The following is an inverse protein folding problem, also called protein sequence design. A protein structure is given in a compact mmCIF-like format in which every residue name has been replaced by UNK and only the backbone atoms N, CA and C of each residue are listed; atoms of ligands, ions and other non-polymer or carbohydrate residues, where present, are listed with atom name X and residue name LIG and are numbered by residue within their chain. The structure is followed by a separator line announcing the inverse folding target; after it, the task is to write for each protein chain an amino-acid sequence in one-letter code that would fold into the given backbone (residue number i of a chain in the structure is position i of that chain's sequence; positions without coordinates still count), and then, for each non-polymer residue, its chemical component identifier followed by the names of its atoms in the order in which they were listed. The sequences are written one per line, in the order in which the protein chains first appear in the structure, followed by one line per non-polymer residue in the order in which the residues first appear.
data_IF_321838900034
#
_entry.id   IF_321838900034
#
_cell.length_a   1.000
_cell.length_b   1.000
_cell.length_c   1.000
_cell.angle_alpha   90.00
_cell.angle_beta   90.00
_cell.angle_gamma   90.00
#
_symmetry.space_group_name_H-M   'P 1'
#
loop_
_entity.id
_entity.type
_entity.pdbx_description
1 polymer ?
#
# COMPACT_ATOMS: atom_id res chain seq x y z
N UNK A 1 -18.35 27.51 -3.10
CA UNK A 1 -17.82 26.65 -1.43
C UNK A 1 -16.45 26.59 -1.87
N UNK A 2 -15.77 27.22 -1.10
CA UNK A 2 -13.95 26.86 -0.87
C UNK A 2 -13.97 25.71 -1.39
N UNK A 3 -12.61 25.73 -2.30
CA UNK A 3 -12.26 24.15 -3.14
C UNK A 3 -11.29 23.43 -1.83
N UNK A 4 -12.15 22.41 -1.22
CA UNK A 4 -11.86 21.73 0.33
C UNK A 4 -10.71 20.68 -0.79
N UNK A 5 -10.18 20.89 -2.15
CA UNK A 5 -8.93 20.38 -1.86
C UNK A 5 -7.72 19.91 -0.89
N UNK A 6 -7.21 19.11 -0.81
CA UNK A 6 -5.96 19.08 0.08
C UNK A 6 -4.75 20.22 -0.10
N UNK A 7 -4.51 20.98 0.24
CA UNK A 7 -3.33 21.45 0.47
C UNK A 7 -1.98 20.79 -0.62
N UNK A 8 -1.85 19.59 -0.57
CA UNK A 8 -1.26 18.64 -1.10
C UNK A 8 -1.42 18.27 -2.42
N UNK A 9 -2.38 17.96 -2.68
CA UNK A 9 -3.37 17.70 -4.00
C UNK A 9 -3.43 19.03 -4.47
N UNK A 10 -4.03 19.89 -3.93
CA UNK A 10 -3.61 21.29 -4.88
C UNK A 10 -2.30 21.79 -5.16
N UNK A 11 -1.05 21.95 -4.45
CA UNK A 11 0.32 21.77 -4.79
C UNK A 11 0.66 21.23 -5.46
N UNK A 12 0.16 19.93 -6.11
CA UNK A 12 0.98 18.77 -6.89
C UNK A 12 0.18 19.27 -8.63
N UNK A 13 -1.44 19.72 -8.26
CA UNK A 13 -1.85 20.59 -9.45
C UNK A 13 -1.17 21.75 -9.88
N UNK A 14 -1.20 22.33 -8.86
CA UNK A 14 -0.38 23.86 -9.24
C UNK A 14 1.42 23.48 -9.98
N UNK A 15 1.59 22.46 -9.56
CA UNK A 15 3.46 22.35 -9.84
C UNK A 15 3.14 21.79 -11.03
N UNK A 16 2.42 20.64 -11.63
CA UNK A 16 2.73 19.64 -12.99
C UNK A 16 0.94 19.49 -13.42
N UNK A 17 0.31 20.34 -13.29
CA UNK A 17 -1.24 21.21 -13.83
C UNK A 17 -2.14 19.69 -13.64
N UNK A 18 -3.31 19.95 -14.04
CA UNK A 18 -4.91 19.46 -13.95
C UNK A 18 -5.10 18.35 -15.03
N UNK A 19 -4.19 17.98 -15.73
CA UNK A 19 -4.11 17.23 -17.02
C UNK A 19 -2.71 16.45 -17.36
N UNK A 20 -3.02 15.21 -17.64
CA UNK A 20 -1.49 14.65 -17.40
C UNK A 20 -1.55 13.47 -18.71
N UNK A 21 -0.51 13.37 -19.39
CA UNK A 21 -0.50 12.80 -20.58
C UNK A 21 0.65 11.74 -20.01
N UNK A 22 0.27 10.21 -19.63
CA UNK A 22 1.87 9.29 -19.47
C UNK A 22 1.63 8.06 -20.49
N UNK A 23 3.03 7.95 -20.41
CA UNK A 23 3.66 6.63 -21.10
C UNK A 23 3.78 5.54 -19.93
N UNK A 24 3.07 4.51 -19.39
CA UNK A 24 3.38 3.55 -18.92
C UNK A 24 3.90 2.25 -19.41
N UNK A 25 5.00 1.74 -18.68
CA UNK A 25 5.74 0.65 -18.73
C UNK A 25 4.91 -0.50 -17.47
N UNK A 26 4.86 -1.41 -17.66
CA UNK A 26 4.34 -2.20 -16.74
C UNK A 26 5.15 -3.76 -17.25
N UNK A 27 5.64 -4.39 -16.25
CA UNK A 27 5.92 -5.79 -15.65
C UNK A 27 5.57 -6.56 -14.24
N UNK A 28 5.45 -7.29 -14.32
CA UNK A 28 5.15 -8.06 -13.57
C UNK A 28 6.07 -9.89 -13.35
N UNK A 29 6.55 -10.34 -12.60
CA UNK A 29 6.93 -12.06 -12.10
C UNK A 29 6.35 -12.27 -11.28
N UNK A 30 5.38 -13.77 -11.34
CA UNK A 30 5.23 -14.60 -10.35
C UNK A 30 5.49 -15.65 -10.67
N UNK A 31 6.13 -15.98 -9.08
CA UNK A 31 6.70 -17.42 -8.87
C UNK A 31 5.07 -18.04 -7.90
N UNK A 32 4.65 -19.18 -8.09
CA UNK A 32 3.87 -19.66 -7.32
C UNK A 32 3.68 -21.36 -7.57
N UNK A 33 4.29 -22.16 -6.26
CA UNK A 33 4.37 -23.22 -5.98
C UNK A 33 3.35 -23.82 -5.02
N UNK A 34 1.89 -23.31 -4.73
CA UNK A 34 1.08 -23.55 -3.66
C UNK A 34 0.06 -24.96 -4.32
N UNK A 35 -0.14 -25.60 -3.33
CA UNK A 35 -0.76 -27.38 -3.55
C UNK A 35 -2.11 -26.86 -4.21
N UNK A 36 -2.42 -25.69 -3.92
CA UNK A 36 -3.99 -25.53 -4.20
C UNK A 36 -4.58 -23.66 -4.23
N UNK A 37 -5.04 -23.38 -5.36
CA UNK A 37 -5.29 -22.12 -6.00
C UNK A 37 -6.18 -20.96 -4.88
N UNK A 38 -7.28 -21.78 -4.00
CA UNK A 38 -8.08 -21.08 -3.29
C UNK A 38 -7.78 -21.47 -2.06
N UNK A 39 -7.32 -22.68 -1.22
CA UNK A 39 -7.26 -23.11 -0.17
C UNK A 39 -5.48 -24.10 0.31
N UNK A 40 -4.81 -23.12 0.08
CA UNK A 40 -3.36 -23.92 0.12
C UNK A 40 -3.10 -23.82 1.26
N UNK A 41 -2.07 -25.07 1.53
CA UNK A 41 -2.02 -25.72 3.08
C UNK A 41 -0.45 -25.72 2.97
N UNK A 42 0.39 -25.50 2.15
CA UNK A 42 1.58 -25.51 1.77
C UNK A 42 1.92 -24.78 0.58
N UNK A 43 3.59 -24.45 0.10
CA UNK A 43 3.99 -23.64 -0.79
C UNK A 43 3.98 -22.37 -1.04
N UNK A 44 4.71 -21.43 -1.44
CA UNK A 44 4.82 -20.09 -1.50
C UNK A 44 4.18 -19.42 -3.26
N UNK A 45 3.52 -18.28 -3.03
CA UNK A 45 3.54 -17.30 -3.60
C UNK A 45 3.89 -16.07 -3.83
N UNK A 46 5.21 -15.80 -4.97
CA UNK A 46 5.49 -14.64 -4.65
C UNK A 46 5.55 -13.91 -6.13
N UNK A 47 5.21 -12.64 -6.04
CA UNK A 47 4.97 -12.06 -7.35
C UNK A 47 5.71 -10.29 -7.01
N UNK A 48 6.48 -9.87 -8.17
CA UNK A 48 6.96 -8.33 -8.08
C UNK A 48 6.19 -7.82 -9.45
N UNK A 49 5.90 -6.60 -9.03
CA UNK A 49 5.51 -5.60 -10.17
C UNK A 49 6.07 -4.51 -10.35
N UNK A 50 6.58 -4.11 -11.23
CA UNK A 50 7.46 -2.70 -11.69
C UNK A 50 6.57 -2.09 -12.55
N UNK A 51 6.08 -0.68 -12.01
CA UNK A 51 5.39 0.11 -12.94
C UNK A 51 6.74 1.40 -13.34
N UNK A 52 6.68 1.62 -14.60
CA UNK A 52 7.58 3.33 -14.76
C UNK A 52 6.67 3.57 -16.06
N UNK A 53 6.98 5.11 -15.50
CA UNK A 53 6.15 6.54 -16.50
C UNK A 53 7.33 6.62 -17.18
N UNK A 54 7.77 6.40 -18.21
CA UNK A 54 8.66 7.22 -19.25
C UNK A 54 8.97 8.01 -19.56
N UNK A 55 9.89 8.41 -20.35
CA UNK A 55 10.05 9.84 -21.07
C UNK A 55 9.23 9.94 -21.99
N UNK A 56 8.52 11.25 -22.57
CA UNK A 56 7.48 11.57 -23.45
C UNK A 56 5.87 12.37 -22.38
N UNK A 57 5.96 11.55 -21.85
CA UNK A 57 4.75 11.98 -21.22
C UNK A 57 5.36 13.06 -20.17
N UNK A 58 4.02 13.75 -19.45
CA UNK A 58 4.03 14.91 -18.92
C UNK A 58 4.68 14.56 -16.98
N UNK A 59 4.32 13.58 -16.61
CA UNK A 59 4.63 12.32 -15.24
C UNK A 59 5.62 11.90 -15.33
N UNK A 60 6.60 11.46 -14.45
CA UNK A 60 7.92 10.69 -14.83
C UNK A 60 8.21 10.11 -12.93
N UNK A 61 7.78 8.68 -13.05
CA UNK A 61 8.17 8.28 -12.18
C UNK A 61 7.83 6.48 -12.13
N UNK A 62 8.39 5.82 -11.03
CA UNK A 62 8.38 4.31 -10.99
C UNK A 62 8.13 3.70 -9.74
N UNK A 63 7.52 2.46 -9.48
CA UNK A 63 6.95 2.08 -8.57
C UNK A 63 7.66 0.64 -8.24
N UNK A 64 7.98 -0.19 -7.46
CA UNK A 64 7.91 -1.44 -7.20
C UNK A 64 7.00 -1.92 -5.95
N UNK A 65 6.32 -3.08 -6.48
CA UNK A 65 5.79 -3.76 -5.12
C UNK A 65 6.20 -5.05 -4.97
N UNK A 66 6.31 -5.64 -4.03
CA UNK A 66 6.58 -7.27 -3.73
C UNK A 66 5.48 -7.79 -2.90
N UNK A 67 4.53 -8.62 -3.02
CA UNK A 67 3.57 -9.69 -2.59
C UNK A 67 4.22 -10.98 -2.44
N UNK A 68 4.48 -11.77 -0.96
CA UNK A 68 4.93 -12.43 -0.54
C UNK A 68 3.79 -13.39 -0.11
N UNK A 69 3.52 -14.68 -0.31
CA UNK A 69 2.63 -15.77 0.83
C UNK A 69 3.51 -17.05 0.80
N UNK A 70 3.93 -17.33 1.92
CA UNK A 70 4.02 -18.63 2.40
C UNK A 70 3.25 -19.45 3.41
N UNK A 71 3.10 -20.55 2.77
CA UNK A 71 1.81 -21.83 3.49
C UNK A 71 2.85 -22.84 4.03
N UNK A 72 3.06 -23.24 5.61
CA UNK A 72 3.47 -24.39 5.99
C UNK A 72 2.67 -25.09 6.94
N UNK A 73 2.68 -26.55 7.06
CA UNK A 73 1.83 -27.13 7.55
C UNK A 73 2.18 -27.08 8.73
N UNK A 74 1.80 -26.85 9.82
CA UNK A 74 2.10 -27.16 11.61
C UNK A 74 1.46 -28.35 12.17
N UNK A 75 1.29 -29.26 11.38
CA UNK A 75 0.73 -30.61 11.94
C UNK A 75 -0.52 -30.54 12.20
N UNK A 76 -1.39 -31.87 12.38
CA UNK A 76 -2.79 -32.12 13.15
C UNK A 76 -3.99 -31.12 12.43
N UNK A 77 -3.80 -30.89 11.06
CA UNK A 77 -4.91 -29.74 10.15
C UNK A 77 -4.39 -28.42 9.92
N UNK A 78 -3.59 -28.22 10.96
CA UNK A 78 -3.33 -26.43 11.02
C UNK A 78 -2.36 -26.11 10.15
N UNK A 79 -2.34 -25.17 9.34
CA UNK A 79 -1.56 -24.10 8.29
C UNK A 79 -1.05 -23.01 8.85
N UNK A 80 0.07 -22.82 8.83
CA UNK A 80 0.77 -21.59 8.65
C UNK A 80 0.68 -20.58 7.93
N UNK A 81 0.39 -19.53 7.61
CA UNK A 81 0.14 -18.39 6.73
C UNK A 81 1.06 -17.64 7.21
N UNK A 82 2.11 -16.67 6.40
CA UNK A 82 2.28 -15.56 6.34
C UNK A 82 2.62 -14.65 5.00
N UNK A 83 2.50 -13.54 5.16
CA UNK A 83 2.59 -12.74 4.22
C UNK A 83 3.27 -10.99 4.33
N UNK A 84 3.78 -10.47 3.24
CA UNK A 84 4.66 -9.49 3.48
C UNK A 84 4.03 -8.80 1.92
N UNK A 85 3.83 -7.88 2.02
CA UNK A 85 3.83 -7.24 0.67
C UNK A 85 4.26 -5.22 1.61
N UNK A 86 5.40 -4.85 -0.02
CA UNK A 86 6.12 -3.91 -0.08
C UNK A 86 6.32 -3.44 -0.80
N UNK A 87 5.83 -2.38 -0.81
CA UNK A 87 5.93 -1.04 -1.74
C UNK A 87 6.62 0.06 -1.66
N UNK A 88 7.80 0.59 -2.75
CA UNK A 88 8.57 1.61 -2.97
C UNK A 88 8.28 2.29 -4.63
N UNK A 89 7.82 3.70 -4.32
CA UNK A 89 7.78 4.67 -5.54
C UNK A 89 7.87 6.07 -5.81
N UNK A 90 8.82 6.46 -6.47
CA UNK A 90 9.79 7.85 -6.42
C UNK A 90 8.94 8.36 -7.70
N UNK A 91 9.31 9.65 -7.71
CA UNK A 91 9.03 10.29 -9.27
C UNK A 91 10.76 10.69 -9.57
N UNK A 92 10.91 11.23 -10.79
CA UNK A 92 11.89 11.02 -11.27
C UNK A 92 12.19 12.57 -12.46
N UNK A 93 13.13 13.17 -13.02
CA UNK A 93 13.13 13.87 -14.41
C UNK A 93 12.36 15.09 -14.18
N UNK A 94 11.95 16.02 -13.16
CA UNK A 94 11.29 17.03 -12.99
C UNK A 94 10.01 16.96 -12.91
N UNK A 95 9.61 15.53 -12.11
CA UNK A 95 8.32 15.18 -11.61
C UNK A 95 8.58 15.70 -10.38
N UNK A 96 7.69 16.34 -9.61
CA UNK A 96 8.41 16.79 -7.82
C UNK A 96 7.84 15.92 -7.41
N UNK A 97 7.04 15.14 -6.91
CA UNK A 97 6.73 13.73 -6.31
C UNK A 97 5.98 12.80 -6.62
N UNK A 98 5.74 11.70 -6.20
CA UNK A 98 4.84 10.51 -6.61
C UNK A 98 3.32 10.79 -6.58
N UNK A 99 2.89 10.74 -7.87
CA UNK A 99 1.47 11.73 -8.27
C UNK A 99 0.46 10.80 -7.35
N UNK A 100 -0.35 11.39 -6.12
CA UNK A 100 -1.08 11.05 -5.62
C UNK A 100 -1.67 10.25 -5.54
N UNK A 101 -2.75 9.86 -6.62
CA UNK A 101 -3.14 8.65 -7.24
C UNK A 101 -2.05 7.50 -7.62
N UNK A 102 -1.16 7.23 -7.57
CA UNK A 102 -0.07 6.52 -7.64
C UNK A 102 0.44 6.01 -6.16
N UNK A 103 -0.24 6.47 -4.63
CA UNK A 103 0.13 6.33 -3.96
C UNK A 103 -0.40 4.98 -3.24
N UNK A 104 0.81 4.41 -2.12
CA UNK A 104 0.28 3.16 -1.61
C UNK A 104 -0.94 3.54 -0.54
N UNK A 105 -1.58 2.60 0.24
CA UNK A 105 -2.81 2.71 1.45
C UNK A 105 -2.41 1.83 2.24
N UNK A 106 -2.84 1.63 3.32
CA UNK A 106 -2.85 0.76 4.37
C UNK A 106 -4.09 0.49 5.08
N UNK A 107 -4.67 -0.22 6.11
CA UNK A 107 -5.25 -0.55 6.93
C UNK A 107 -6.88 -1.19 6.19
N UNK A 108 -7.02 -2.07 7.42
CA UNK A 108 -8.57 -2.35 6.51
C UNK A 108 -8.34 -4.20 6.31
N UNK A 109 -9.14 -5.16 6.35
CA UNK A 109 -9.31 -6.56 6.26
C UNK A 109 -8.30 -6.83 5.75
N UNK A 110 -7.83 -6.15 4.35
CA UNK A 110 -7.24 -6.88 3.67
C UNK A 110 -5.53 -6.86 3.86
N UNK A 111 -5.00 -5.81 4.53
CA UNK A 111 -3.50 -5.21 4.61
C UNK A 111 -3.28 -5.51 6.08
N UNK A 112 -3.99 -4.52 6.72
CA UNK A 112 -3.60 -4.58 8.51
C UNK A 112 -5.00 -4.48 9.31
N UNK A 113 -5.64 -5.54 9.43
CA UNK A 113 -6.54 -5.58 10.24
C UNK A 113 -6.98 -5.07 11.38
N UNK A 114 -8.36 -4.84 12.27
CA UNK A 114 -8.59 -3.89 13.18
C UNK A 114 -8.33 -2.44 12.96
N UNK A 115 -7.64 -1.74 11.82
CA UNK A 115 -7.88 -0.53 11.03
C UNK A 115 -9.31 -0.28 10.39
N UNK A 116 -9.24 1.19 9.93
CA UNK A 116 -10.26 1.28 9.12
C UNK A 116 -9.73 1.55 7.39
N UNK A 117 -10.53 1.07 6.62
CA UNK A 117 -9.41 1.07 5.27
C UNK A 117 -8.94 2.37 4.89
N UNK A 118 -7.74 2.19 4.49
CA UNK A 118 -6.92 3.40 3.89
C UNK A 118 -6.36 4.03 5.24
N UNK A 119 -6.55 4.05 6.27
CA UNK A 119 -6.74 4.56 7.63
C UNK A 119 -5.05 4.81 7.98
N UNK A 120 -4.50 4.08 7.87
CA UNK A 120 -2.27 3.79 8.10
C UNK A 120 -1.65 5.29 7.22
N UNK A 121 -1.12 5.36 7.77
CA UNK A 121 -0.29 6.46 7.03
C UNK A 121 -0.51 8.15 7.07
N UNK A 122 0.18 8.84 6.11
CA UNK A 122 -0.08 10.22 6.34
C UNK A 122 -1.59 10.46 6.07
N UNK A 123 -2.22 11.10 6.91
CA UNK A 123 -3.85 11.43 6.62
C UNK A 123 -3.88 13.54 6.90
N UNK A 124 -4.59 13.92 5.71
CA UNK A 124 -4.84 15.25 6.12
C UNK A 124 -5.48 15.57 7.46
N UNK A 125 -5.94 17.13 7.21
CA UNK A 125 -6.48 18.01 8.64
C UNK A 125 -8.09 17.24 8.96
N UNK A 126 -8.53 16.58 7.87
CA UNK A 126 -10.17 16.05 8.36
C UNK A 126 -9.94 14.61 8.44
N UNK A 127 -8.57 14.11 8.32
CA UNK A 127 -8.65 12.73 8.61
C UNK A 127 -8.66 11.45 7.42
N UNK A 128 -8.56 12.14 6.20
CA UNK A 128 -8.52 11.76 5.15
C UNK A 128 -7.43 11.27 4.69
N UNK A 129 -7.30 9.56 4.48
CA UNK A 129 -5.65 8.95 4.26
C UNK A 129 -5.03 10.08 2.48
N UNK A 130 -3.99 10.18 2.49
CA UNK A 130 -3.26 10.45 1.52
C UNK A 130 -2.73 9.52 1.14
N UNK A 131 -2.03 8.17 1.91
CA UNK A 131 -1.33 7.68 1.33
C UNK A 131 0.51 7.66 1.47
N UNK A 132 1.00 7.15 0.69
CA UNK A 132 1.97 7.30 0.43
C UNK A 132 3.34 6.47 -0.33
N UNK A 133 4.64 7.05 -0.56
CA UNK A 133 5.08 6.30 -1.72
C UNK A 133 6.00 4.78 -1.07
N UNK A 134 5.75 4.85 0.32
CA UNK A 134 6.48 3.45 1.18
C UNK A 134 5.22 2.89 1.20
N UNK A 135 5.00 1.63 1.32
CA UNK A 135 4.30 0.86 2.33
C UNK A 135 5.57 -0.51 2.62
N UNK A 136 4.80 -0.76 3.71
CA UNK A 136 5.09 -2.41 4.70
C UNK A 136 4.23 -2.66 5.15
N UNK A 137 3.49 -4.19 4.89
CA UNK A 137 2.74 -4.71 5.83
C UNK A 137 3.01 -6.10 6.14
N UNK A 138 3.00 -6.99 7.20
CA UNK A 138 3.57 -8.47 7.85
C UNK A 138 2.33 -8.64 7.88
N UNK A 139 2.00 -9.70 7.56
CA UNK A 139 0.57 -10.90 8.29
C UNK A 139 1.19 -12.00 8.56
N UNK A 140 0.86 -12.36 9.99
CA UNK A 140 1.06 -14.06 10.37
C UNK A 140 -0.29 -14.56 10.25
N UNK A 141 -0.66 -15.85 9.99
CA UNK A 141 -1.75 -16.60 10.37
C UNK A 141 -1.75 -17.79 10.75
N UNK A 142 -2.62 -17.94 11.54
CA UNK A 142 -2.61 -19.61 11.94
C UNK A 142 -4.16 -19.96 11.52
N UNK A 143 -3.94 -20.74 10.37
CA UNK A 143 -5.53 -21.57 10.02
C UNK A 143 -5.74 -22.66 10.65
N UNK A 144 -7.18 -22.52 11.36
CA UNK A 144 -7.24 -23.75 12.29
C UNK A 144 -8.31 -24.96 11.42
N UNK A 145 -8.09 -25.97 11.39
CA UNK A 145 -9.15 -26.84 11.00
C UNK A 145 -10.23 -27.34 11.78
N UNK A 146 -11.61 -27.34 10.65
CA UNK A 146 -12.50 -27.38 11.96
C UNK A 146 -13.17 -28.67 11.61
N UNK A 147 -13.40 -30.09 11.81
CA UNK A 147 -13.32 -31.32 11.66
C UNK A 147 -15.25 -31.39 11.45
N UNK A 148 -15.56 -30.71 12.02
CA UNK A 148 -17.62 -30.83 12.00
C UNK A 148 -17.93 -29.97 10.79
N UNK A 149 -16.78 -29.20 10.15
CA UNK A 149 -16.80 -28.19 8.70
C UNK A 149 -16.46 -29.03 7.74
N UNK A 150 -15.69 -30.03 7.83
CA UNK A 150 -14.49 -30.74 7.12
C UNK A 150 -15.01 -30.44 5.29
N UNK A 151 -16.75 -31.16 4.97
CA UNK A 151 -17.28 -31.20 3.84
C UNK A 151 -17.76 -29.57 3.70
N UNK A 152 -17.45 -28.13 4.25
CA UNK A 152 -17.91 -27.28 3.81
C UNK A 152 -16.47 -26.48 3.47
N UNK A 153 -15.70 -26.78 2.72
CA UNK A 153 -14.11 -26.50 2.36
C UNK A 153 -14.32 -24.76 2.24
N UNK A 154 -15.54 -23.98 2.26
CA UNK A 154 -15.88 -22.37 1.82
C UNK A 154 -15.53 -21.97 3.42
N UNK A 155 -15.53 -22.51 4.93
CA UNK A 155 -15.18 -21.72 6.02
C UNK A 155 -13.78 -22.21 7.02
N UNK A 156 -13.43 -21.16 6.86
CA UNK A 156 -12.11 -21.70 7.91
C UNK A 156 -12.00 -20.62 8.66
N UNK A 157 -11.21 -20.69 9.84
CA UNK A 157 -10.96 -20.13 10.66
C UNK A 157 -9.70 -19.40 11.29
N UNK A 158 -9.30 -18.84 11.34
CA UNK A 158 -8.07 -18.61 12.07
C UNK A 158 -7.62 -17.23 12.85
N UNK A 159 -6.47 -17.37 13.53
CA UNK A 159 -5.56 -16.68 14.38
C UNK A 159 -5.04 -15.63 13.70
N UNK A 160 -4.97 -14.70 13.86
CA UNK A 160 -3.92 -13.32 13.21
C UNK A 160 -3.11 -12.64 13.62
N UNK A 161 -1.91 -12.38 13.47
CA UNK A 161 -1.22 -11.09 13.45
C UNK A 161 -0.86 -9.94 12.70
N UNK A 162 -1.64 -8.80 12.73
CA UNK A 162 -0.92 -7.63 11.68
C UNK A 162 -0.28 -6.25 12.16
N UNK A 163 0.81 -5.98 11.35
CA UNK A 163 1.56 -5.07 11.57
C UNK A 163 1.67 -4.52 10.07
N UNK A 164 2.18 -3.11 9.94
CA UNK A 164 2.11 -2.72 8.86
C UNK A 164 1.82 -0.74 8.93
N UNK A 165 2.98 -0.13 8.09
CA UNK A 165 2.41 1.62 8.03
C UNK A 165 2.51 1.65 6.26
N UNK A 166 2.37 3.11 6.13
CA UNK A 166 2.73 3.91 5.18
C UNK A 166 3.71 4.99 5.71
N UNK A 167 4.06 5.27 4.62
CA UNK A 167 5.54 6.45 4.38
C UNK A 167 5.47 7.20 3.34
N UNK A 168 5.26 8.76 4.14
CA UNK A 168 5.63 9.64 2.61
C UNK A 168 7.09 10.81 3.36
N UNK A 169 8.04 10.87 2.24
CA UNK A 169 9.27 11.56 2.83
C UNK A 169 8.46 13.05 2.35
N UNK A 170 7.63 13.30 1.06
CA UNK A 170 6.95 14.43 0.77
C UNK A 170 7.12 14.97 2.56
N UNK A 171 7.59 16.35 2.71
CA UNK A 171 8.80 17.16 3.28
C UNK A 171 7.77 17.56 4.24
N UNK A 172 6.26 17.38 4.71
CA UNK A 172 5.20 18.07 5.34
C UNK A 172 5.54 17.63 6.35
N UNK A 173 6.01 17.69 7.72
CA UNK A 173 6.12 17.69 9.08
C UNK A 173 4.72 18.47 9.30
N UNK A 174 3.66 17.57 9.85
CA UNK A 174 2.45 17.75 10.85
C UNK A 174 2.84 18.42 11.54
N UNK A 175 2.79 20.22 12.14
CA UNK A 175 3.22 20.49 13.73
C UNK A 175 2.35 20.19 14.32
N UNK A 176 1.77 19.03 14.97
CA UNK A 176 0.89 19.03 15.95
C UNK A 176 0.64 19.99 17.03
N UNK A 177 -0.53 20.67 16.38
CA UNK A 177 -1.71 21.28 17.56
C UNK A 177 -1.35 22.81 17.64
N UNK A 178 -0.54 23.38 16.63
CA UNK A 178 -0.52 25.33 16.79
C UNK A 178 -1.45 25.97 16.00
N UNK A 179 -2.50 25.51 15.08
CA UNK A 179 -2.71 26.67 14.25
C UNK A 179 -2.47 27.13 12.95
N UNK A 180 -0.50 27.01 12.95
CA UNK A 180 0.32 27.23 11.75
C UNK A 180 -0.28 26.99 10.57
N UNK A 181 0.10 27.83 10.05
CA UNK A 181 0.33 27.20 8.40
C UNK A 181 0.96 25.91 8.23
N UNK A 182 0.94 25.11 7.05
CA UNK A 182 2.18 23.72 6.47
C UNK A 182 3.14 24.65 5.99
N UNK A 183 4.32 24.59 6.38
CA UNK A 183 5.54 24.82 5.96
C UNK A 183 5.95 24.17 4.55
N UNK A 184 6.81 24.66 3.92
CA UNK A 184 7.39 24.09 2.79
C UNK A 184 8.61 23.30 3.61
N UNK A 185 9.26 22.66 2.59
CA UNK A 185 10.84 21.75 3.18
C UNK A 185 11.82 22.82 3.57
N UNK A 186 11.71 23.96 2.76
CA UNK A 186 12.60 25.06 2.89
C UNK A 186 11.83 25.93 4.09
N UNK A 187 11.07 26.08 4.72
CA UNK A 187 10.31 26.59 5.87
C UNK A 187 9.32 27.62 5.87
N UNK A 188 9.20 27.69 4.07
CA UNK A 188 8.18 28.90 4.19
C UNK A 188 6.62 28.78 4.19
N UNK A 189 6.17 29.53 4.39
CA UNK A 189 4.32 29.15 4.21
C UNK A 189 4.15 29.04 3.09
N UNK A 190 3.04 27.88 2.83
CA UNK A 190 2.70 27.78 1.93
C UNK A 190 1.49 28.32 1.67
#
# INVERSE_FOLDING_TARGET
APNLLDPIIATFMRQEGNKYNSIKFNTSYSYDTRNDGIFPDRGVLQRIQAIAALPGGDLKYWKMEYDGRIYSPLGKGFTGLLKAHVGYGEAYGGTSQLPFFENFYAGGPRTVRGFDEHSLGPQDLYGRALGGHTTVVFNAEVLIPVPALAEFKSVRFSGFLDAGNVWSDSGYSFVENTGDFVRGADGEPL
#
